data_IF_243390254044
#
_entry.id   IF_243390254044
#
_cell.length_a   1.000
_cell.length_b   1.000
_cell.length_c   1.000
_cell.angle_alpha   90.00
_cell.angle_beta   90.00
_cell.angle_gamma   90.00
#
_symmetry.space_group_name_H-M   'P 1'
#
loop_
_entity.id
_entity.type
_entity.pdbx_description
1 polymer ?
#
# COMPACT_ATOMS: atom_id res chain seq x y z
N UNK A 1 18.81 -21.97 5.77
CA UNK A 1 18.64 -21.00 4.71
C UNK A 1 20.28 -20.02 5.18
N UNK A 2 21.51 -21.13 5.34
CA UNK A 2 22.53 -20.87 5.85
C UNK A 2 23.62 -20.31 4.36
N UNK A 3 23.47 -19.09 3.42
CA UNK A 3 23.95 -19.23 2.20
C UNK A 3 24.15 -18.28 1.69
N UNK A 4 23.90 -17.16 2.74
CA UNK A 4 24.82 -16.17 2.80
C UNK A 4 26.14 -15.70 4.30
N UNK A 5 27.43 -15.38 3.88
CA UNK A 5 27.96 -14.63 4.81
C UNK A 5 27.46 -13.65 5.24
N UNK A 6 27.89 -13.66 6.64
CA UNK A 6 27.14 -12.41 7.93
C UNK A 6 26.54 -10.88 7.24
N UNK A 7 28.42 -10.81 6.78
CA UNK A 7 28.09 -9.15 6.14
C UNK A 7 26.94 -8.69 5.34
N UNK A 8 26.66 -10.26 4.05
CA UNK A 8 25.81 -10.06 3.09
C UNK A 8 24.05 -9.77 3.60
N UNK A 9 24.33 -11.01 4.64
CA UNK A 9 23.07 -11.79 5.16
C UNK A 9 22.30 -10.18 5.33
N UNK A 10 23.17 -8.86 6.26
CA UNK A 10 22.96 -8.06 6.95
C UNK A 10 22.26 -7.03 5.61
N UNK A 11 23.20 -6.80 4.83
CA UNK A 11 22.58 -6.15 3.77
C UNK A 11 21.64 -6.66 2.88
N UNK A 12 21.49 -8.30 2.69
CA UNK A 12 20.42 -8.40 1.88
C UNK A 12 19.16 -8.16 2.68
N UNK A 13 18.91 -8.13 4.26
CA UNK A 13 18.00 -7.97 4.95
C UNK A 13 17.56 -6.62 4.84
N UNK A 14 18.01 -5.34 4.93
CA UNK A 14 18.11 -4.29 4.73
C UNK A 14 17.40 -3.81 3.17
N UNK A 15 18.26 -4.86 2.12
CA UNK A 15 17.48 -4.53 0.60
C UNK A 15 16.06 -4.45 0.74
N UNK A 16 16.04 -5.86 1.70
CA UNK A 16 14.63 -6.66 1.29
C UNK A 16 13.15 -6.16 1.71
N UNK A 17 13.55 -5.07 3.07
CA UNK A 17 13.42 -4.03 4.07
C UNK A 17 12.98 -3.06 3.10
N UNK A 18 13.95 -1.84 2.25
CA UNK A 18 13.50 -1.12 1.63
C UNK A 18 13.02 -1.65 0.23
N UNK A 19 13.03 -2.34 -0.33
CA UNK A 19 11.79 -2.97 -1.24
C UNK A 19 10.86 -3.12 -1.11
N UNK A 20 10.36 -4.23 0.43
CA UNK A 20 8.95 -4.00 0.85
C UNK A 20 8.56 -2.26 1.55
N UNK A 21 9.27 -1.58 2.17
CA UNK A 21 9.01 -0.38 1.79
C UNK A 21 8.19 0.62 0.79
N UNK A 22 9.15 0.58 -0.27
CA UNK A 22 8.88 0.57 -1.62
C UNK A 22 7.66 0.06 -2.78
N UNK A 23 7.59 -1.42 -2.26
CA UNK A 23 6.20 -1.72 -2.68
C UNK A 23 5.08 -1.06 -1.77
N UNK A 24 4.96 -1.30 -0.85
CA UNK A 24 4.10 -0.73 0.16
C UNK A 24 3.54 0.83 -0.27
N UNK A 25 4.20 1.87 -0.70
CA UNK A 25 4.27 3.18 -0.81
C UNK A 25 3.68 3.11 -2.23
N UNK A 26 4.30 2.01 -3.24
CA UNK A 26 3.60 1.94 -4.26
C UNK A 26 1.59 1.29 -4.80
N UNK A 27 1.74 0.66 -3.49
CA UNK A 27 -0.09 0.03 -3.35
C UNK A 27 -0.44 1.81 -2.59
N UNK A 28 0.10 2.34 -1.91
CA UNK A 28 -0.70 2.94 -1.33
C UNK A 28 -1.10 4.14 -2.26
N UNK A 29 0.14 4.65 -3.18
CA UNK A 29 -0.20 5.33 -4.56
C UNK A 29 -1.18 4.83 -5.20
N UNK A 30 -1.37 3.68 -5.72
CA UNK A 30 -1.76 3.05 -6.70
C UNK A 30 -3.40 3.20 -6.08
N UNK A 31 -3.42 2.86 -4.68
CA UNK A 31 -4.99 2.90 -3.97
C UNK A 31 -5.79 4.38 -4.10
N UNK A 32 -4.90 5.22 -3.87
CA UNK A 32 -5.64 6.60 -4.15
C UNK A 32 -5.89 6.84 -5.62
N UNK A 33 -5.20 6.73 -6.13
CA UNK A 33 -5.62 7.01 -7.60
C UNK A 33 -5.56 6.29 -8.33
N UNK A 34 -5.26 5.09 -8.79
CA UNK A 34 -4.86 4.01 -9.69
C UNK A 34 -4.02 3.81 -10.61
N UNK A 35 -3.64 2.74 -11.67
CA UNK A 35 -2.88 3.12 -12.52
C UNK A 35 -3.24 4.22 -13.83
N UNK A 36 -3.60 5.05 -13.53
CA UNK A 36 -3.82 5.84 -14.71
C UNK A 36 -3.08 5.75 -15.94
N UNK A 37 -3.01 5.19 -17.68
CA UNK A 37 -1.68 5.82 -18.51
C UNK A 37 -1.44 7.48 -18.61
N UNK A 38 -0.37 7.39 -18.29
CA UNK A 38 0.07 8.75 -18.12
C UNK A 38 0.15 9.43 -19.97
N UNK A 39 -1.20 10.08 -20.29
CA UNK A 39 -1.90 10.76 -21.47
C UNK A 39 -0.60 11.68 -22.37
N UNK A 40 0.19 11.96 -21.80
CA UNK A 40 1.21 13.07 -21.53
C UNK A 40 2.59 11.94 -22.29
N UNK A 41 2.59 10.87 -21.98
CA UNK A 41 3.54 9.92 -22.49
C UNK A 41 3.27 9.26 -23.84
N UNK A 42 1.80 8.57 -23.76
CA UNK A 42 1.36 7.54 -24.52
C UNK A 42 0.16 7.82 -25.13
N UNK A 43 -0.12 9.53 -25.19
CA UNK A 43 -0.97 10.12 -26.21
C UNK A 43 -0.72 11.67 -26.64
N UNK A 44 0.90 11.81 -26.53
CA UNK A 44 0.85 13.51 -26.03
C UNK A 44 0.31 14.36 -27.24
N UNK A 45 -0.18 13.62 -28.70
CA UNK A 45 -0.40 14.15 -30.22
C UNK A 45 -2.15 14.52 -29.37
N UNK A 46 -2.87 13.81 -28.47
CA UNK A 46 -4.11 14.11 -27.92
C UNK A 46 -3.80 15.17 -27.11
N UNK A 47 -3.30 14.86 -26.14
CA UNK A 47 -2.90 15.92 -24.65
C UNK A 47 -2.86 17.74 -25.48
N UNK A 48 -2.00 17.61 -26.34
CA UNK A 48 -1.62 19.39 -26.90
C UNK A 48 -2.87 19.75 -27.65
N UNK A 49 -3.99 18.75 -28.18
CA UNK A 49 -4.65 19.36 -28.61
C UNK A 49 -6.22 19.44 -28.09
N UNK A 50 -5.99 19.36 -27.39
CA UNK A 50 -7.43 18.81 -26.12
C UNK A 50 -8.57 19.96 -25.78
N UNK A 51 -7.98 21.35 -26.33
CA UNK A 51 -8.93 22.86 -26.76
C UNK A 51 -10.43 21.88 -27.91
N UNK A 52 -10.04 21.42 -28.20
CA UNK A 52 -11.11 21.17 -29.56
C UNK A 52 -12.14 20.03 -28.70
N UNK A 53 -13.44 19.87 -29.53
CA UNK A 53 -14.46 18.70 -29.23
C UNK A 53 -13.57 17.12 -29.19
N UNK A 54 -13.31 17.60 -30.97
CA UNK A 54 -12.72 16.10 -31.99
C UNK A 54 -11.27 15.44 -30.77
N UNK A 55 -10.86 16.36 -30.38
CA UNK A 55 -9.82 16.11 -29.75
C UNK A 55 -9.89 15.52 -28.20
N UNK A 56 -11.08 15.62 -27.75
CA UNK A 56 -11.32 15.43 -26.35
C UNK A 56 -12.19 14.32 -26.80
N UNK A 57 -12.88 13.83 -28.04
CA UNK A 57 -13.65 12.91 -27.96
C UNK A 57 -12.53 11.69 -28.47
N UNK A 58 -11.47 11.86 -29.10
CA UNK A 58 -10.79 10.54 -29.54
C UNK A 58 -9.75 10.23 -28.17
N UNK A 59 -9.40 11.61 -27.10
CA UNK A 59 -8.95 11.07 -26.05
C UNK A 59 -9.41 10.26 -24.99
N UNK A 60 -10.98 10.28 -25.31
CA UNK A 60 -12.01 9.61 -24.33
C UNK A 60 -12.16 8.08 -25.14
N UNK A 61 -11.94 8.01 -26.21
CA UNK A 61 -11.88 6.26 -27.05
C UNK A 61 -10.82 5.98 -27.02
N UNK A 62 -9.30 6.48 -26.59
CA UNK A 62 -8.24 6.11 -26.34
C UNK A 62 -8.05 5.78 -24.85
N UNK A 63 -9.06 6.19 -24.03
CA UNK A 63 -8.30 6.57 -22.77
C UNK A 63 -10.07 4.30 -22.65
N UNK A 64 -10.70 4.60 -23.16
CA UNK A 64 -11.68 3.51 -23.35
C UNK A 64 -10.75 2.27 -23.59
N UNK A 65 -9.78 2.14 -24.04
CA UNK A 65 -9.30 0.93 -25.05
C UNK A 65 -7.69 1.43 -24.07
N UNK A 66 -7.27 1.77 -23.49
CA UNK A 66 -6.46 1.44 -22.69
C UNK A 66 -6.69 0.81 -21.32
N UNK A 67 -5.49 -0.01 -20.59
CA UNK A 67 -5.80 -0.94 -19.71
C UNK A 67 -5.36 0.22 -18.59
N UNK A 68 -6.04 -0.15 -17.83
CA UNK A 68 -5.68 0.50 -16.42
C UNK A 68 -5.78 -0.29 -15.09
N UNK A 69 -5.49 -0.26 -13.93
CA UNK A 69 -5.44 -1.03 -12.92
C UNK A 69 -6.41 0.13 -12.22
N UNK A 70 -7.40 -0.26 -11.37
CA UNK A 70 -8.02 0.43 -10.49
C UNK A 70 -7.89 0.78 -9.06
N UNK A 71 -7.77 2.17 -8.59
CA UNK A 71 -7.85 2.14 -7.07
C UNK A 71 -8.54 1.16 -6.06
N UNK A 72 -9.79 0.43 -6.57
CA UNK A 72 -10.38 -0.10 -6.10
C UNK A 72 -9.81 -2.05 -5.84
N UNK A 73 -9.39 -2.05 -7.11
CA UNK A 73 -8.13 -2.87 -7.16
C UNK A 73 -6.84 -3.61 -6.30
N UNK A 74 -6.30 -1.97 -6.67
CA UNK A 74 -5.20 -1.96 -5.43
C UNK A 74 -5.20 -1.95 -4.21
N UNK A 75 -6.82 -1.19 -3.58
CA UNK A 75 -6.92 -1.54 -2.43
C UNK A 75 -7.27 -2.88 -1.84
N UNK A 76 -7.59 -3.46 -2.96
CA UNK A 76 -7.94 -4.78 -2.43
C UNK A 76 -6.91 -5.92 -2.64
N UNK A 77 -5.95 -5.70 -3.64
CA UNK A 77 -4.56 -6.50 -3.49
C UNK A 77 -3.54 -5.95 -2.34
N UNK A 78 -3.38 -4.96 -2.22
CA UNK A 78 -2.97 -4.43 -1.02
C UNK A 78 -3.39 -4.96 0.55
N UNK A 79 -4.62 -4.89 0.96
CA UNK A 79 -5.37 -5.51 1.70
C UNK A 79 -4.74 -6.86 1.85
N UNK A 80 -4.83 -8.08 1.12
CA UNK A 80 -4.28 -8.95 1.23
C UNK A 80 -2.93 -9.28 0.89
N UNK A 81 -2.28 -8.73 0.35
CA UNK A 81 -1.21 -8.83 0.37
C UNK A 81 -0.19 -8.53 1.81
N UNK A 82 -0.49 -7.45 2.61
CA UNK A 82 -0.84 -7.08 4.10
C UNK A 82 -1.27 -7.87 4.99
N UNK A 83 -2.25 -8.97 4.94
CA UNK A 83 -2.77 -10.21 5.97
C UNK A 83 -1.48 -11.17 5.25
N UNK A 84 -1.56 -11.01 4.50
CA UNK A 84 -0.18 -12.11 4.09
C UNK A 84 0.86 -11.76 4.31
N UNK A 85 1.78 -10.88 4.32
CA UNK A 85 3.04 -11.00 5.02
C UNK A 85 2.70 -10.78 6.28
N UNK A 86 1.48 -10.12 7.08
CA UNK A 86 1.36 -10.29 8.08
C UNK A 86 1.70 -11.65 8.97
N UNK A 87 0.56 -12.28 8.48
CA UNK A 87 0.40 -13.94 8.74
C UNK A 87 1.86 -15.08 9.10
N UNK A 88 2.38 -14.27 7.55
CA UNK A 88 3.67 -15.35 7.33
C UNK A 88 5.20 -14.65 8.43
N UNK A 89 4.85 -12.87 8.87
CA UNK A 89 5.70 -12.47 9.27
C UNK A 89 5.74 -13.30 11.04
N UNK A 90 4.31 -13.49 11.37
CA UNK A 90 3.91 -13.84 12.72
C UNK A 90 4.29 -15.48 12.53
N UNK A 91 3.71 -16.19 11.94
CA UNK A 91 4.12 -17.27 11.53
C UNK A 91 5.89 -17.90 11.67
N UNK A 92 6.43 -17.07 10.87
CA UNK A 92 7.85 -17.13 10.69
C UNK A 92 8.87 -16.17 11.96
N UNK A 93 8.43 -15.80 12.82
CA UNK A 93 9.20 -14.58 13.85
C UNK A 93 9.83 -14.04 13.38
N UNK A 94 9.47 -12.97 11.92
CA UNK A 94 9.59 -11.45 11.38
C UNK A 94 9.11 -10.51 12.05
N UNK A 95 9.77 -10.33 13.09
CA UNK A 95 8.65 -9.07 13.87
C UNK A 95 8.82 -7.88 13.07
N UNK A 96 9.88 -7.77 12.14
CA UNK A 96 9.85 -6.46 11.42
C UNK A 96 8.62 -6.33 10.06
N UNK A 97 8.73 -7.70 9.69
CA UNK A 97 7.38 -7.91 8.42
C UNK A 97 6.55 -7.87 9.31
N UNK A 98 5.78 -8.28 10.18
CA UNK A 98 4.45 -8.05 11.39
C UNK A 98 4.47 -6.43 11.23
N UNK A 99 5.20 -6.18 11.92
CA UNK A 99 5.53 -4.29 12.50
C UNK A 99 5.02 -3.37 10.89
N UNK A 100 5.58 -3.92 10.19
CA UNK A 100 5.69 -3.16 8.53
C UNK A 100 4.60 -3.50 8.23
N UNK A 101 4.14 -4.83 8.26
CA UNK A 101 2.71 -4.89 7.83
C UNK A 101 1.27 -4.10 8.33
N UNK A 102 1.30 -4.72 9.88
CA UNK A 102 0.72 -3.70 10.83
C UNK A 102 0.55 -1.92 10.64
N UNK A 103 1.44 -1.62 10.55
CA UNK A 103 1.65 -0.15 10.39
C UNK A 103 1.21 0.32 8.72
N UNK A 104 1.39 -0.51 7.70
CA UNK A 104 0.68 0.05 6.54
C UNK A 104 -0.86 -0.65 6.40
N UNK A 105 -1.14 -1.50 7.04
CA UNK A 105 -2.19 -2.21 7.25
C UNK A 105 -3.35 -0.63 7.97
N UNK A 106 -3.10 -0.39 9.21
CA UNK A 106 -3.32 0.85 9.53
C UNK A 106 -3.19 2.24 9.04
N UNK A 107 -2.15 2.59 7.75
CA UNK A 107 -1.96 3.11 6.64
C UNK A 107 -3.44 3.52 5.76
N UNK A 108 -3.48 1.84 5.48
CA UNK A 108 -4.67 1.64 4.58
C UNK A 108 -6.15 1.79 4.83
N UNK A 109 -5.85 1.38 6.08
CA UNK A 109 -7.37 1.52 6.83
C UNK A 109 -8.00 3.01 6.89
N UNK A 110 -7.19 3.78 7.16
CA UNK A 110 -6.89 5.16 7.56
C UNK A 110 -7.57 5.60 5.90
N UNK A 111 -6.75 5.65 5.04
CA UNK A 111 -6.96 5.71 3.53
C UNK A 111 -7.79 5.32 3.05
N UNK A 112 -8.17 4.34 2.87
CA UNK A 112 -9.91 4.14 2.65
C UNK A 112 -11.05 4.36 3.07
N UNK A 113 -10.67 4.71 4.25
CA UNK A 113 -12.10 4.88 5.65
C UNK A 113 -12.40 6.71 4.92
N UNK A 114 -11.12 7.21 5.03
CA UNK A 114 -11.17 8.48 4.65
C UNK A 114 -11.94 9.08 3.16
N UNK A 115 -11.19 8.01 2.08
CA UNK A 115 -11.54 8.29 1.10
C UNK A 115 -12.98 7.99 0.58
N UNK A 116 -13.56 6.93 1.36
CA UNK A 116 -14.88 6.24 0.74
C UNK A 116 -15.98 6.59 1.45
N UNK A 117 -15.87 7.15 3.07
CA UNK A 117 -16.99 6.91 3.98
C UNK A 117 -17.27 8.61 4.41
N UNK A 118 -16.85 9.69 3.68
CA UNK A 118 -16.73 10.59 4.43
C UNK A 118 -16.64 11.39 5.43
N UNK A 119 -15.24 11.45 5.87
CA UNK A 119 -15.12 11.42 7.23
C UNK A 119 -15.97 12.52 8.35
N UNK A 120 -17.03 11.70 8.65
CA UNK A 120 -17.83 12.23 10.00
C UNK A 120 -16.49 12.44 11.33
N UNK A 121 -16.60 13.06 12.18
CA UNK A 121 -16.18 13.52 13.60
C UNK A 121 -16.61 11.96 14.18
N UNK A 122 -17.35 11.53 13.95
CA UNK A 122 -17.63 9.97 14.73
C UNK A 122 -16.57 9.13 14.20
N UNK A 123 -16.91 9.29 12.65
CA UNK A 123 -15.54 7.96 11.92
C UNK A 123 -14.37 8.27 12.41
N UNK A 124 -13.89 9.76 12.50
CA UNK A 124 -12.91 10.15 12.85
C UNK A 124 -12.41 9.67 14.63
N UNK A 125 -13.10 9.69 15.24
CA UNK A 125 -13.16 8.84 16.39
C UNK A 125 -12.97 7.42 16.58
N UNK A 126 -13.76 6.86 16.03
CA UNK A 126 -13.59 5.69 15.90
C UNK A 126 -12.51 4.75 15.73
N UNK A 127 -12.15 5.60 14.07
CA UNK A 127 -10.77 5.08 13.49
C UNK A 127 -9.55 5.40 14.30
N UNK A 128 -9.30 6.65 15.36
CA UNK A 128 -8.36 6.96 16.38
C UNK A 128 -8.35 5.64 17.58
N UNK A 129 -9.88 5.10 17.98
CA UNK A 129 -9.80 3.77 19.27
C UNK A 129 -9.35 3.00 18.04
N UNK A 130 -9.44 2.52 17.40
CA UNK A 130 -9.11 1.21 16.42
C UNK A 130 -7.33 1.45 16.24
N UNK A 131 -7.00 2.58 16.02
CA UNK A 131 -5.63 2.63 15.68
C UNK A 131 -4.94 2.95 17.23
N UNK A 132 -5.50 3.23 18.07
CA UNK A 132 -4.30 2.79 19.33
C UNK A 132 -4.83 1.58 19.80
N UNK A 133 -5.87 0.62 19.81
CA UNK A 133 -6.09 -0.89 20.31
C UNK A 133 -5.14 -1.71 19.09
N UNK A 134 -4.78 -1.25 18.00
CA UNK A 134 -3.88 -1.83 17.36
C UNK A 134 -2.54 -1.62 17.94
N UNK A 135 -2.14 -0.35 17.89
CA UNK A 135 -1.02 -0.09 18.43
C UNK A 135 -0.83 -0.79 19.78
N UNK A 136 -2.00 -0.94 20.76
CA UNK A 136 -1.55 -1.89 21.72
C UNK A 136 -1.20 -3.34 21.83
N UNK A 137 -1.87 -3.45 21.19
CA UNK A 137 -2.08 -5.04 20.41
C UNK A 137 -0.68 -5.50 20.32
N UNK A 138 0.50 -4.56 19.35
CA UNK A 138 1.61 -5.22 19.07
C UNK A 138 2.33 -4.76 19.89
N UNK A 139 2.20 -3.64 20.56
CA UNK A 139 2.95 -3.71 21.99
C UNK A 139 3.11 -4.49 22.52
N UNK A 140 1.98 -4.85 23.02
CA UNK A 140 2.16 -6.62 23.52
C UNK A 140 2.55 -7.65 23.20
N UNK A 141 2.28 -7.95 21.99
CA UNK A 141 3.37 -8.54 20.81
C UNK A 141 4.75 -9.03 21.16
N UNK A 142 5.13 -7.47 21.27
CA UNK A 142 6.64 -7.62 21.13
C UNK A 142 7.02 -7.40 22.45
N UNK A 143 6.67 -7.51 23.38
CA UNK A 143 6.97 -7.76 24.57
C UNK A 143 6.77 -8.76 25.51
N UNK A 144 5.80 -9.59 24.86
CA UNK A 144 5.87 -11.18 25.23
C UNK A 144 6.87 -11.84 24.43
N UNK A 145 7.15 -11.22 23.17
CA UNK A 145 8.28 -11.93 23.21
C UNK A 145 9.93 -11.80 23.67
N UNK A 146 9.80 -10.15 24.29
CA UNK A 146 11.12 -10.29 25.03
C UNK A 146 11.26 -10.91 25.92
N UNK A 147 10.46 -11.41 26.83
CA UNK A 147 10.57 -12.36 27.60
C UNK A 147 10.97 -13.55 27.85
N UNK A 148 11.12 -13.73 26.69
CA UNK A 148 11.56 -15.53 26.05
C UNK A 148 12.96 -15.51 25.26
N UNK A 149 13.45 -15.00 25.65
CA UNK A 149 14.95 -14.67 25.26
C UNK A 149 15.70 -14.51 26.40
#
# INVERSE_FOLDING_TARGET
>A
MRVLEEPYGRLARLFALMALLWVNFGFWVGSLWGDYPLEAWMAPDLTFQSYTKEAWDALQAWKAQAFFISREVFAVIWALALAGVGTWGAITNRRGAVNMAATFAGIHFYTQWFERLNASPEAVMIAGVIAVAIAFALWRYNQGRQASV
#
